data_IF_987077103666
#
_entry.id   IF_987077103666
#
_cell.length_a   1.000
_cell.length_b   1.000
_cell.length_c   1.000
_cell.angle_alpha   90.00
_cell.angle_beta   90.00
_cell.angle_gamma   90.00
#
_symmetry.space_group_name_H-M   'P 1'
#
loop_
_entity.id
_entity.type
_entity.pdbx_description
1 polymer ?
#
# COMPACT_ATOMS: atom_id res chain seq x y z
N UNK A 1 20.13 -33.50 32.82
CA UNK A 1 19.11 -32.46 33.32
C UNK A 1 19.67 -31.54 32.56
N UNK A 2 19.58 -31.63 31.26
CA UNK A 2 19.96 -30.48 30.09
C UNK A 2 19.01 -30.22 29.69
N UNK A 3 17.86 -29.32 29.75
CA UNK A 3 17.24 -29.02 28.95
C UNK A 3 17.56 -28.16 27.55
N UNK A 4 16.89 -29.06 26.82
CA UNK A 4 16.77 -28.24 25.61
C UNK A 4 17.16 -26.82 25.35
N UNK A 5 18.05 -26.27 24.92
CA UNK A 5 18.34 -25.20 24.63
C UNK A 5 17.44 -24.64 23.64
N UNK A 6 16.63 -24.04 23.66
CA UNK A 6 15.92 -23.10 22.76
C UNK A 6 15.97 -23.14 21.43
N UNK A 7 15.43 -24.00 20.62
CA UNK A 7 15.44 -23.96 19.09
C UNK A 7 15.00 -22.26 18.90
N UNK A 8 15.69 -21.29 18.61
CA UNK A 8 15.34 -20.17 18.13
C UNK A 8 13.99 -20.24 17.25
N UNK A 9 13.27 -20.22 17.58
CA UNK A 9 11.79 -20.36 16.91
C UNK A 9 12.26 -19.02 15.90
N UNK A 10 12.65 -19.13 14.53
CA UNK A 10 13.19 -18.62 13.60
C UNK A 10 11.56 -18.42 12.90
N UNK A 11 10.58 -17.73 13.56
CA UNK A 11 9.22 -17.19 13.41
C UNK A 11 9.65 -16.24 12.38
N UNK A 12 9.42 -16.76 10.80
CA UNK A 12 9.36 -16.27 9.83
C UNK A 12 7.66 -15.01 9.91
N UNK A 13 8.22 -14.29 10.27
CA UNK A 13 6.91 -13.15 10.36
C UNK A 13 6.02 -12.94 8.68
N UNK A 14 4.91 -13.52 9.09
CA UNK A 14 4.30 -13.70 8.07
C UNK A 14 3.63 -12.67 7.49
N UNK A 15 3.71 -11.33 8.43
CA UNK A 15 2.93 -10.13 8.09
C UNK A 15 4.03 -9.61 6.84
N UNK A 16 5.45 -9.49 7.40
CA UNK A 16 6.55 -9.14 6.89
C UNK A 16 6.70 -9.87 5.48
N UNK A 17 6.51 -10.90 5.20
CA UNK A 17 6.33 -11.74 4.19
C UNK A 17 4.82 -11.27 3.35
N UNK A 18 4.11 -11.20 3.61
CA UNK A 18 3.01 -11.01 3.21
C UNK A 18 2.34 -9.28 2.85
N UNK A 19 3.14 -8.28 3.40
CA UNK A 19 3.66 -6.86 3.23
C UNK A 19 4.27 -6.99 1.82
N UNK A 20 6.00 -7.79 1.89
CA UNK A 20 6.98 -7.64 0.69
C UNK A 20 5.95 -8.15 -0.57
N UNK A 21 5.03 -9.37 0.13
CA UNK A 21 4.80 -10.47 -1.22
C UNK A 21 3.58 -9.32 -1.99
N UNK A 22 2.89 -8.15 -1.23
CA UNK A 22 1.49 -7.64 -1.48
C UNK A 22 1.96 -6.32 -2.52
N UNK A 23 3.29 -5.64 -2.15
CA UNK A 23 4.48 -4.82 -2.48
C UNK A 23 4.82 -4.79 -4.35
N UNK A 24 5.57 -6.65 -3.82
CA UNK A 24 5.79 -6.80 -4.49
C UNK A 24 4.87 -7.46 -6.28
N UNK A 25 4.28 -7.97 -5.70
CA UNK A 25 3.17 -8.32 -6.38
C UNK A 25 2.44 -6.86 -7.10
N UNK A 26 2.08 -5.71 -6.40
CA UNK A 26 1.83 -4.59 -6.90
C UNK A 26 2.70 -3.77 -7.82
N UNK A 27 4.18 -4.31 -7.36
CA UNK A 27 5.33 -3.26 -8.42
C UNK A 27 5.32 -4.61 -9.68
N UNK A 28 5.37 -5.28 -9.72
CA UNK A 28 5.22 -6.68 -10.52
C UNK A 28 4.43 -6.65 -11.59
N UNK A 29 3.09 -6.53 -11.09
CA UNK A 29 1.92 -6.39 -12.22
C UNK A 29 2.04 -5.06 -12.94
N UNK A 30 2.77 -3.81 -12.41
CA UNK A 30 2.89 -2.33 -13.07
C UNK A 30 3.75 -2.47 -13.77
N UNK A 31 5.05 -3.33 -13.19
CA UNK A 31 5.96 -3.68 -14.02
C UNK A 31 5.86 -4.58 -15.82
N UNK A 32 5.07 -5.62 -15.04
CA UNK A 32 4.82 -6.41 -16.47
C UNK A 32 3.90 -5.79 -17.38
N UNK A 33 2.95 -4.88 -16.55
CA UNK A 33 1.93 -4.10 -17.35
C UNK A 33 2.23 -2.79 -18.06
N UNK A 34 3.59 -2.35 -17.48
CA UNK A 34 4.45 -1.42 -18.71
C UNK A 34 5.38 -1.96 -19.60
N UNK A 35 5.80 -2.78 -19.36
CA UNK A 35 6.81 -4.25 -20.46
C UNK A 35 5.64 -4.42 -21.76
N UNK A 36 4.44 -4.62 -21.20
CA UNK A 36 3.43 -5.18 -22.13
C UNK A 36 3.27 -3.86 -23.50
N UNK A 37 3.14 -2.55 -22.89
CA UNK A 37 2.41 -1.51 -23.52
C UNK A 37 3.83 -1.07 -24.77
N UNK A 38 4.11 -1.68 -25.79
CA UNK A 38 5.05 -1.27 -26.46
C UNK A 38 3.90 -0.23 -27.79
N UNK A 39 4.07 1.00 -26.98
CA UNK A 39 3.47 2.47 -27.78
C UNK A 39 4.46 2.61 -28.31
N UNK A 40 4.30 3.50 -29.27
CA UNK A 40 5.25 4.16 -30.40
C UNK A 40 5.68 5.44 -29.52
N UNK A 41 6.71 5.88 -29.71
CA UNK A 41 7.56 6.88 -29.09
C UNK A 41 6.87 8.47 -29.38
N UNK A 42 5.92 9.02 -28.18
CA UNK A 42 5.29 10.47 -28.28
C UNK A 42 3.50 9.66 -28.32
N UNK A 43 3.26 8.50 -27.94
CA UNK A 43 1.84 8.53 -27.12
C UNK A 43 2.39 7.76 -26.03
N UNK A 44 1.77 8.63 -24.68
CA UNK A 44 1.51 8.35 -23.18
C UNK A 44 1.18 6.53 -23.17
N UNK A 45 1.96 6.22 -22.22
CA UNK A 45 1.54 4.52 -22.58
C UNK A 45 0.12 4.41 -22.00
N UNK A 46 -0.88 4.24 -22.40
CA UNK A 46 -2.45 3.82 -22.50
C UNK A 46 -2.32 3.14 -22.27
N UNK A 47 -2.97 2.18 -21.45
CA UNK A 47 -3.37 0.57 -21.59
C UNK A 47 -5.16 0.34 -22.26
N UNK A 48 -5.21 -0.61 -22.92
CA UNK A 48 -6.38 -0.74 -23.73
C UNK A 48 -7.65 -0.51 -22.45
N UNK A 49 -8.55 -0.28 -23.10
CA UNK A 49 -9.81 -0.10 -22.41
C UNK A 49 -9.98 -1.24 -22.06
N UNK A 50 -10.14 -2.05 -22.42
CA UNK A 50 -10.04 -3.65 -21.86
C UNK A 50 -9.25 -3.98 -20.19
N UNK A 51 -7.82 -3.87 -20.62
CA UNK A 51 -6.65 -4.43 -20.28
C UNK A 51 -6.80 -3.50 -19.36
N UNK A 52 -7.31 -2.21 -18.81
CA UNK A 52 -7.50 -1.56 -17.84
C UNK A 52 -8.43 -1.50 -17.00
N UNK A 53 -9.97 -2.24 -17.53
CA UNK A 53 -10.38 -2.41 -16.99
C UNK A 53 -9.96 -4.20 -15.90
N UNK A 54 -9.55 -5.21 -17.03
CA UNK A 54 -9.37 -6.32 -16.17
C UNK A 54 -8.28 -5.80 -15.57
N UNK A 55 -7.14 -5.22 -15.35
CA UNK A 55 -6.41 -4.59 -14.36
C UNK A 55 -6.68 -4.66 -13.17
N UNK A 56 -7.87 -3.12 -12.92
CA UNK A 56 -8.40 -2.59 -11.93
C UNK A 56 -9.19 -3.79 -11.01
N UNK A 57 -9.85 -4.96 -12.12
CA UNK A 57 -10.91 -6.06 -11.71
C UNK A 57 -9.95 -6.83 -10.53
N UNK A 58 -9.09 -7.45 -11.41
CA UNK A 58 -7.92 -8.25 -10.88
C UNK A 58 -7.38 -7.53 -9.47
N UNK A 59 -6.69 -6.53 -9.44
CA UNK A 59 -6.01 -6.00 -8.23
C UNK A 59 -7.19 -5.42 -7.61
N UNK A 60 -8.35 -4.98 -7.37
CA UNK A 60 -9.52 -4.84 -6.02
C UNK A 60 -9.54 -6.54 -5.77
N UNK A 61 -9.71 -7.68 -6.56
CA UNK A 61 -9.99 -9.20 -6.04
C UNK A 61 -8.73 -9.46 -5.01
N UNK A 62 -7.49 -9.51 -5.98
CA UNK A 62 -6.22 -9.52 -5.11
C UNK A 62 -6.33 -8.85 -3.99
N UNK A 63 -6.71 -7.96 -4.07
CA UNK A 63 -6.62 -7.03 -2.72
C UNK A 63 -7.52 -7.20 -1.72
N UNK A 64 -8.83 -7.39 -2.06
CA UNK A 64 -9.67 -8.30 -1.05
C UNK A 64 -9.13 -9.79 -0.29
N UNK A 65 -8.83 -10.25 -1.21
CA UNK A 65 -8.21 -11.89 -1.52
C UNK A 65 -6.96 -11.75 0.09
N UNK A 66 -6.20 -10.67 -0.01
CA UNK A 66 -5.30 -10.70 0.84
C UNK A 66 -6.01 -9.78 2.03
N UNK A 67 -6.09 -9.51 2.36
CA UNK A 67 -7.27 -8.67 2.83
C UNK A 67 -8.18 -9.59 4.38
N UNK A 68 -8.61 -10.69 3.49
CA UNK A 68 -9.31 -11.64 3.99
C UNK A 68 -8.06 -12.75 4.65
N UNK A 69 -7.29 -13.00 4.02
CA UNK A 69 -5.69 -13.66 5.05
C UNK A 69 -4.82 -13.18 5.51
N UNK A 70 -5.03 -11.99 5.55
CA UNK A 70 -4.14 -10.66 6.76
C UNK A 70 -5.11 -11.09 7.82
N UNK A 71 -6.96 -11.04 7.63
CA UNK A 71 -7.67 -10.84 8.94
C UNK A 71 -7.57 -12.37 9.44
N UNK A 72 -7.07 -13.25 8.63
CA UNK A 72 -7.20 -14.79 9.57
C UNK A 72 -5.93 -14.91 10.05
N UNK A 73 -4.86 -14.23 9.73
CA UNK A 73 -3.41 -14.83 10.47
C UNK A 73 -2.99 -13.68 11.31
N UNK A 74 -4.02 -12.67 11.41
CA UNK A 74 -3.43 -10.89 12.08
C UNK A 74 -3.54 -11.45 13.82
N UNK A 75 -2.91 -10.82 14.83
CA UNK A 75 -3.07 -11.26 16.45
C UNK A 75 -4.31 -9.53 15.92
N UNK A 76 -4.94 -10.03 17.19
CA UNK A 76 -5.43 -8.88 17.69
C UNK A 76 -4.88 -7.26 18.01
N UNK A 77 -3.58 -7.34 18.74
CA UNK A 77 -3.07 -5.81 19.05
C UNK A 77 -2.31 -5.69 17.62
N UNK A 78 -1.71 -6.51 16.46
CA UNK A 78 -1.50 -6.25 15.23
C UNK A 78 -2.67 -5.56 14.53
N UNK A 79 -3.24 -5.79 14.07
CA UNK A 79 -5.23 -5.56 13.67
C UNK A 79 -5.40 -4.40 14.50
N UNK A 80 -5.83 -3.96 15.76
CA UNK A 80 -5.50 -2.68 16.18
C UNK A 80 -4.64 -1.69 15.62
N UNK A 81 -3.18 -1.64 15.36
CA UNK A 81 -2.40 -1.26 14.80
C UNK A 81 -2.66 -0.92 13.92
N UNK A 82 -2.71 -2.11 13.17
CA UNK A 82 -3.14 -1.41 11.45
C UNK A 82 -4.42 -0.72 11.28
N UNK A 83 -5.59 -0.92 12.19
CA UNK A 83 -6.49 -0.38 12.21
C UNK A 83 -6.68 1.38 12.32
N UNK A 84 -5.40 1.61 13.13
CA UNK A 84 -5.52 3.09 14.19
C UNK A 84 -4.14 3.50 13.13
N UNK A 85 -3.48 2.96 12.38
CA UNK A 85 -2.13 3.25 11.38
C UNK A 85 -2.83 3.55 10.13
N UNK A 86 -3.61 3.08 9.82
CA UNK A 86 -4.40 3.60 7.90
C UNK A 86 -5.52 4.50 8.82
N UNK A 87 -6.28 4.67 9.34
CA UNK A 87 -6.70 5.56 10.10
C UNK A 87 -5.94 7.20 9.74
N UNK A 88 -4.85 6.87 10.64
CA UNK A 88 -3.95 8.23 10.44
C UNK A 88 -3.93 8.66 8.95
N UNK A 89 -3.46 7.60 8.33
CA UNK A 89 -3.22 8.01 6.89
C UNK A 89 -4.14 8.35 6.16
N UNK A 90 -5.43 8.18 5.93
CA UNK A 90 -6.71 8.13 5.75
C UNK A 90 -6.80 9.73 5.86
N UNK A 91 -6.93 9.83 7.44
CA UNK A 91 -7.09 11.16 8.04
C UNK A 91 -6.11 12.33 7.26
N UNK A 92 -5.15 12.43 7.39
CA UNK A 92 -4.36 13.11 6.57
C UNK A 92 -4.35 13.19 5.39
N UNK A 93 -4.48 12.10 4.45
CA UNK A 93 -4.91 12.54 3.20
C UNK A 93 -6.25 13.23 3.15
N UNK A 94 -7.29 12.99 3.60
CA UNK A 94 -8.30 13.46 4.01
C UNK A 94 -8.21 15.27 3.74
N UNK A 95 -7.43 15.65 4.44
CA UNK A 95 -6.81 17.05 5.37
C UNK A 95 -6.31 17.51 4.12
N UNK A 96 -4.83 16.61 3.85
CA UNK A 96 -3.87 17.10 2.80
C UNK A 96 -4.74 17.69 1.06
N UNK A 97 -5.55 16.61 0.72
CA UNK A 97 -6.01 16.92 -0.56
C UNK A 97 -7.08 18.41 -0.69
N UNK A 98 -7.71 18.57 0.44
CA UNK A 98 -8.55 20.05 0.29
C UNK A 98 -7.49 21.18 0.28
N UNK A 99 -6.42 20.92 1.22
CA UNK A 99 -5.25 22.18 1.37
C UNK A 99 -4.54 22.43 0.60
N UNK A 100 -4.14 21.57 0.06
CA UNK A 100 -3.39 21.43 -1.53
C UNK A 100 -4.01 22.02 -2.55
N UNK A 101 -5.51 21.41 -2.96
CA UNK A 101 -6.62 22.22 -3.64
C UNK A 101 -6.29 23.93 -3.82
N UNK A 102 -6.75 24.04 -2.13
CA UNK A 102 -6.63 25.53 -1.76
C UNK A 102 -5.74 26.63 -2.39
N UNK A 103 -4.31 25.80 -1.82
CA UNK A 103 -3.33 26.04 -2.17
C UNK A 103 -2.56 26.19 -3.61
N UNK A 104 -2.99 25.40 -4.25
CA UNK A 104 -3.20 25.77 -5.87
C UNK A 104 -3.83 26.56 -6.53
N UNK A 105 -5.32 27.34 -5.72
CA UNK A 105 -5.98 28.15 -6.24
C UNK A 105 -5.52 29.37 -5.59
N UNK A 106 -5.09 29.97 -4.59
CA UNK A 106 -3.57 30.55 -4.01
C UNK A 106 -2.58 30.99 -4.82
N UNK A 107 -2.23 30.32 -5.70
CA UNK A 107 -1.45 30.53 -6.65
C UNK A 107 0.09 29.69 -5.68
N UNK A 108 -0.08 29.20 -4.79
CA UNK A 108 1.50 29.00 -3.84
C UNK A 108 1.45 27.82 -4.30
N UNK A 109 0.95 26.74 -4.86
CA UNK A 109 1.30 25.03 -5.36
C UNK A 109 0.97 25.07 -6.08
N UNK A 110 1.55 23.63 -7.27
CA UNK A 110 0.91 23.59 -8.09
C UNK A 110 -0.13 22.59 -8.05
N UNK A 111 -0.63 22.03 -9.55
CA UNK A 111 -1.85 21.02 -9.56
C UNK A 111 -1.45 19.95 -8.60
N UNK A 112 -2.46 19.33 -8.24
CA UNK A 112 -2.87 18.49 -6.87
C UNK A 112 -1.74 17.57 -7.63
N UNK A 113 -1.23 16.20 -7.25
CA UNK A 113 -0.20 15.35 -7.51
C UNK A 113 -1.02 14.45 -6.26
N UNK A 114 -1.70 13.06 -6.92
CA UNK A 114 -2.59 12.49 -6.14
C UNK A 114 -1.62 11.72 -6.22
N UNK A 115 -0.42 10.94 -6.65
CA UNK A 115 0.78 9.97 -5.97
C UNK A 115 1.53 10.60 -5.13
N UNK A 116 1.60 11.92 -5.26
CA UNK A 116 2.65 12.68 -4.09
C UNK A 116 1.08 12.12 -2.41
N UNK A 117 0.37 12.68 -2.78
CA UNK A 117 -0.23 12.58 -1.63
C UNK A 117 -0.93 11.03 -0.86
N UNK A 118 -0.65 9.84 -1.96
CA UNK A 118 -1.05 8.92 -1.80
C UNK A 118 0.26 8.17 -1.06
N UNK A 119 1.50 8.59 -1.52
CA UNK A 119 2.50 7.91 -1.37
C UNK A 119 2.75 8.40 0.52
N UNK A 120 2.64 10.33 1.10
CA UNK A 120 2.76 10.60 2.17
C UNK A 120 2.10 9.90 3.16
N UNK A 121 0.35 9.71 2.35
CA UNK A 121 -0.50 8.74 3.11
C UNK A 121 -0.09 7.23 3.91
N UNK A 122 0.52 7.02 2.67
CA UNK A 122 0.92 5.60 3.40
C UNK A 122 2.20 5.65 4.00
N UNK A 123 3.30 6.89 3.94
CA UNK A 123 4.02 6.66 4.40
C UNK A 123 3.41 6.98 6.71
N UNK A 124 2.56 8.00 6.67
CA UNK A 124 2.19 8.22 7.93
C UNK A 124 1.61 6.85 8.06
N UNK A 125 0.60 6.40 7.29
CA UNK A 125 0.11 4.76 7.81
C UNK A 125 1.17 3.93 7.91
N UNK A 126 2.57 3.88 7.57
CA UNK A 126 3.43 3.15 8.00
C UNK A 126 3.99 3.41 9.24
N UNK A 127 4.43 4.65 9.43
CA UNK A 127 4.82 5.21 10.45
C UNK A 127 3.73 5.18 11.69
N UNK A 128 2.79 5.91 11.51
CA UNK A 128 1.43 5.34 12.58
C UNK A 128 1.80 3.58 13.05
N UNK A 129 1.63 2.78 12.42
CA UNK A 129 1.26 1.58 12.35
C UNK A 129 2.58 0.80 13.34
N UNK A 130 4.38 0.95 12.60
CA UNK A 130 5.13 0.80 13.23
C UNK A 130 5.24 1.48 14.45
N UNK A 131 5.09 2.83 15.20
CA UNK A 131 4.86 2.91 16.13
C UNK A 131 3.89 2.26 17.37
N UNK A 132 2.84 2.14 16.59
CA UNK A 132 1.74 1.60 17.51
C UNK A 132 2.32 0.01 18.38
N UNK A 133 2.75 -0.68 16.87
CA UNK A 133 3.14 -1.85 16.59
C UNK A 133 4.34 -2.27 17.86
N UNK A 134 5.19 -1.22 18.23
CA UNK A 134 6.29 -1.15 19.29
C UNK A 134 6.04 -0.96 20.51
N UNK A 135 5.08 0.12 21.00
CA UNK A 135 4.95 0.53 21.95
C UNK A 135 3.93 -0.59 23.04
#
# INVERSE_FOLDING_TARGET
MTEKLSSRDKRRHPLRDLFLTAGVVGVAVVAAVTLLNRNPPGQEPGFSPVAGIAIIIGGLIGYAALTLVYMKRTDEHDMNANLWGLSYGYLFFAGAAPVWWMLNHSGLAGPVDFWALYIISALVSAGAWSWLRFR
#
